data_IF_840387474613
#
_entry.id   IF_840387474613
#
_cell.length_a   1.000
_cell.length_b   1.000
_cell.length_c   1.000
_cell.angle_alpha   90.00
_cell.angle_beta   90.00
_cell.angle_gamma   90.00
#
_symmetry.space_group_name_H-M   'P 1'
#
loop_
_entity.id
_entity.type
_entity.pdbx_description
1 polymer ?
#
# COMPACT_ATOMS: atom_id res chain seq x y z
N UNK A 1 19.32 -46.65 1.48
CA UNK A 1 20.68 -47.54 2.45
C UNK A 1 21.67 -46.64 2.27
N UNK A 2 22.25 -46.12 3.51
CA UNK A 2 23.29 -45.97 3.73
C UNK A 2 25.04 -46.97 3.09
N UNK A 3 25.83 -46.16 2.17
CA UNK A 3 26.50 -47.57 1.63
C UNK A 3 27.68 -47.20 2.64
N UNK A 4 27.85 -45.97 2.47
CA UNK A 4 29.47 -45.39 2.69
C UNK A 4 29.42 -44.45 3.64
N UNK A 5 30.30 -44.25 4.64
CA UNK A 5 30.65 -42.89 5.30
C UNK A 5 31.89 -42.29 5.55
N UNK A 6 32.44 -41.32 5.10
CA UNK A 6 33.65 -40.71 4.98
C UNK A 6 33.44 -39.54 6.13
N UNK A 7 35.08 -39.87 6.57
CA UNK A 7 34.80 -38.63 7.66
C UNK A 7 36.31 -37.71 8.11
N UNK A 8 36.12 -36.73 7.86
CA UNK A 8 37.71 -36.07 7.29
C UNK A 8 38.18 -35.19 8.62
N UNK A 9 38.85 -35.00 9.39
CA UNK A 9 39.62 -34.19 10.42
C UNK A 9 38.59 -33.42 10.96
N UNK A 10 37.31 -34.24 12.36
CA UNK A 10 36.16 -34.63 12.57
C UNK A 10 36.66 -34.54 14.27
N UNK A 11 36.57 -33.48 15.19
CA UNK A 11 36.83 -34.43 16.32
C UNK A 11 38.03 -34.58 16.93
N UNK A 12 38.15 -36.11 17.31
CA UNK A 12 39.64 -37.03 17.47
C UNK A 12 40.07 -37.58 15.91
N UNK A 13 39.32 -37.52 14.72
CA UNK A 13 39.45 -38.38 13.59
C UNK A 13 39.72 -37.42 12.51
N UNK A 14 41.72 -37.98 12.46
CA UNK A 14 42.16 -38.05 11.25
C UNK A 14 41.52 -37.62 9.88
N UNK A 15 41.13 -38.98 9.95
CA UNK A 15 40.40 -39.76 8.83
C UNK A 15 39.37 -41.19 8.58
N UNK A 16 37.99 -41.42 8.37
CA UNK A 16 37.61 -42.74 8.66
C UNK A 16 36.70 -42.84 7.31
N UNK A 17 36.51 -44.16 6.92
CA UNK A 17 36.13 -44.54 5.69
C UNK A 17 35.09 -45.92 6.22
N UNK A 18 33.96 -45.81 6.18
CA UNK A 18 33.47 -47.06 6.58
C UNK A 18 32.33 -47.44 5.51
N UNK A 19 32.39 -48.46 5.12
CA UNK A 19 31.80 -49.54 4.13
C UNK A 19 30.71 -50.54 4.85
N UNK A 20 29.26 -49.95 4.36
CA UNK A 20 28.17 -50.99 5.07
C UNK A 20 27.70 -51.68 4.31
N UNK A 21 27.09 -53.23 4.37
CA UNK A 21 26.54 -54.00 3.44
C UNK A 21 25.31 -53.75 4.32
N UNK A 22 23.85 -54.58 3.38
CA UNK A 22 22.80 -54.58 3.47
C UNK A 22 22.28 -55.33 4.64
N UNK A 23 21.57 -55.23 5.72
CA UNK A 23 20.75 -55.71 6.50
C UNK A 23 21.88 -55.20 8.13
N UNK A 24 21.74 -56.25 8.87
CA UNK A 24 22.65 -55.67 10.12
C UNK A 24 24.22 -55.56 10.33
N UNK A 25 24.84 -54.46 10.65
CA UNK A 25 25.82 -53.97 10.67
C UNK A 25 25.51 -53.58 12.35
N UNK A 26 27.31 -54.00 12.77
CA UNK A 26 27.75 -54.07 13.89
C UNK A 26 28.83 -53.75 14.19
N UNK A 27 28.81 -52.49 15.02
CA UNK A 27 29.96 -51.44 15.40
C UNK A 27 30.78 -52.17 16.89
N UNK A 28 31.73 -52.50 16.86
CA UNK A 28 32.30 -53.08 18.19
C UNK A 28 33.95 -52.13 18.35
N UNK A 29 34.31 -52.69 19.85
CA UNK A 29 35.87 -51.50 20.04
C UNK A 29 36.02 -51.46 21.41
N UNK A 30 36.95 -51.09 21.82
CA UNK A 30 37.26 -50.89 23.41
C UNK A 30 37.06 -49.87 24.11
N UNK A 31 36.50 -48.58 23.44
CA UNK A 31 35.88 -47.37 23.88
C UNK A 31 35.08 -46.65 23.30
N UNK A 32 34.04 -46.13 23.72
CA UNK A 32 32.91 -45.79 23.22
C UNK A 32 33.23 -44.79 22.53
N UNK A 33 34.25 -44.07 22.33
CA UNK A 33 33.88 -42.69 21.39
C UNK A 33 33.97 -42.45 20.07
N UNK A 34 34.70 -43.97 19.39
CA UNK A 34 34.53 -43.96 17.88
C UNK A 34 33.17 -44.23 17.12
N UNK A 35 32.60 -45.00 18.11
CA UNK A 35 30.85 -44.72 17.82
C UNK A 35 30.35 -43.90 17.93
N UNK A 36 30.38 -43.29 19.04
CA UNK A 36 29.50 -42.08 18.99
C UNK A 36 29.99 -40.93 18.28
N UNK A 37 31.37 -40.60 17.66
CA UNK A 37 31.69 -39.33 16.85
C UNK A 37 31.17 -40.14 15.54
N UNK A 38 31.27 -41.33 15.13
CA UNK A 38 30.83 -41.79 13.71
C UNK A 38 29.43 -41.38 13.54
N UNK A 39 28.53 -41.65 14.53
CA UNK A 39 26.76 -41.51 14.87
C UNK A 39 26.68 -39.60 14.63
N UNK A 40 27.84 -39.22 15.69
CA UNK A 40 27.42 -37.73 15.54
C UNK A 40 27.66 -36.89 14.27
N UNK A 41 28.66 -37.67 13.40
CA UNK A 41 29.42 -36.72 12.06
C UNK A 41 27.81 -37.35 11.13
N UNK A 42 27.86 -38.48 11.08
CA UNK A 42 26.23 -38.54 10.11
C UNK A 42 24.95 -37.87 11.02
N UNK A 43 24.92 -37.69 12.01
CA UNK A 43 23.65 -36.29 12.60
C UNK A 43 23.92 -35.10 11.61
N UNK A 44 25.33 -34.50 12.08
CA UNK A 44 25.57 -33.44 11.08
C UNK A 44 25.41 -33.41 9.90
N UNK A 45 25.79 -34.84 9.09
CA UNK A 45 25.52 -34.80 7.55
C UNK A 45 23.99 -34.84 7.39
N UNK A 46 23.16 -35.40 7.95
CA UNK A 46 21.76 -35.17 8.01
C UNK A 46 20.71 -33.93 8.52
N UNK A 47 21.87 -33.00 8.85
CA UNK A 47 21.21 -31.43 9.05
C UNK A 47 21.46 -31.45 10.33
N UNK A 48 21.46 -31.77 11.37
CA UNK A 48 21.69 -31.32 12.69
C UNK A 48 22.44 -29.67 13.14
N UNK A 49 22.66 -29.69 13.96
CA UNK A 49 22.97 -28.14 14.16
C UNK A 49 24.42 -28.36 14.43
N UNK A 50 25.56 -27.52 13.97
CA UNK A 50 26.75 -27.39 14.30
C UNK A 50 26.85 -27.28 15.67
N UNK A 51 27.90 -27.83 16.30
CA UNK A 51 28.15 -26.90 18.07
C UNK A 51 29.65 -26.61 17.30
N UNK A 52 30.31 -25.29 18.31
CA UNK A 52 31.32 -24.86 18.00
C UNK A 52 32.63 -25.62 18.72
N UNK A 53 33.57 -25.99 18.23
CA UNK A 53 34.66 -27.15 18.58
C UNK A 53 34.21 -28.34 17.90
N UNK A 54 34.16 -28.80 16.55
CA UNK A 54 33.81 -30.21 15.87
C UNK A 54 34.94 -30.00 14.96
N UNK A 55 36.22 -28.92 14.64
CA UNK A 55 36.65 -29.51 13.52
C UNK A 55 38.19 -29.75 14.61
N UNK A 56 38.83 -30.78 14.16
CA UNK A 56 40.05 -31.16 14.35
C UNK A 56 41.38 -29.75 14.62
N UNK A 57 41.80 -29.66 15.88
CA UNK A 57 42.69 -28.98 16.20
C UNK A 57 44.00 -28.95 15.10
N UNK A 58 44.45 -27.52 14.99
CA UNK A 58 45.31 -27.64 14.03
C UNK A 58 44.82 -27.77 12.44
N UNK A 59 43.24 -27.86 11.83
CA UNK A 59 42.89 -28.30 11.22
C UNK A 59 41.98 -27.00 10.44
N UNK A 60 42.07 -26.31 8.89
CA UNK A 60 41.05 -25.09 8.60
C UNK A 60 39.38 -25.58 8.86
N UNK A 61 39.24 -26.81 8.35
CA UNK A 61 37.62 -27.76 7.62
C UNK A 61 38.03 -28.81 8.56
N UNK A 62 36.49 -29.28 8.63
CA UNK A 62 36.29 -30.66 8.73
C UNK A 62 35.30 -31.10 7.51
N UNK A 63 35.50 -32.20 7.02
CA UNK A 63 34.22 -32.62 5.97
C UNK A 63 33.70 -34.23 6.15
N UNK A 64 32.37 -34.34 6.48
CA UNK A 64 31.71 -35.68 6.00
C UNK A 64 31.00 -35.86 4.94
N UNK A 65 30.97 -37.37 4.07
CA UNK A 65 30.55 -37.42 3.44
C UNK A 65 29.12 -38.87 3.62
N UNK A 66 28.23 -38.40 3.94
CA UNK A 66 27.49 -40.53 3.65
C UNK A 66 26.96 -40.33 2.08
N UNK A 67 27.15 -41.40 1.47
CA UNK A 67 26.40 -41.55 0.42
C UNK A 67 25.14 -43.43 0.67
N UNK A 68 24.42 -42.91 -0.09
CA UNK A 68 23.12 -43.77 0.06
C UNK A 68 23.03 -44.20 -1.01
N UNK A 69 22.38 -45.87 -1.07
CA UNK A 69 21.17 -46.39 -2.26
C UNK A 69 20.33 -45.87 -2.26
N UNK A 70 19.30 -45.60 -2.84
CA UNK A 70 17.60 -45.32 -2.92
C UNK A 70 17.51 -46.43 -3.97
N UNK A 71 15.98 -47.05 -3.11
CA UNK A 71 14.87 -48.03 -3.76
C UNK A 71 13.89 -46.52 -4.53
N UNK A 72 13.60 -46.96 -6.01
CA UNK A 72 12.56 -46.17 -6.33
C UNK A 72 10.84 -45.74 -5.51
N UNK A 73 10.86 -46.81 -4.75
CA UNK A 73 9.99 -46.58 -3.73
C UNK A 73 9.79 -45.68 -2.35
N UNK A 74 11.30 -45.22 -2.32
CA UNK A 74 11.72 -44.74 -1.13
C UNK A 74 11.37 -42.95 -1.55
N UNK A 75 10.77 -42.38 0.10
CA UNK A 75 10.06 -41.39 -0.43
C UNK A 75 11.48 -40.02 0.02
N UNK A 76 12.49 -40.60 -0.15
CA UNK A 76 13.90 -39.52 -0.47
C UNK A 76 14.28 -39.51 -1.86
N UNK A 77 14.17 -40.65 -2.95
CA UNK A 77 13.75 -40.53 -4.61
C UNK A 77 13.13 -39.15 -4.82
N UNK A 78 11.93 -39.18 -4.75
CA UNK A 78 10.52 -38.61 -5.09
C UNK A 78 11.02 -37.09 -4.48
N UNK A 79 11.48 -36.97 -3.68
CA UNK A 79 12.06 -35.49 -2.65
C UNK A 79 13.02 -34.98 -3.62
N UNK A 80 14.02 -35.91 -4.30
CA UNK A 80 15.04 -35.76 -4.66
C UNK A 80 14.88 -35.14 -6.44
N UNK A 81 13.39 -35.98 -6.80
CA UNK A 81 13.06 -35.34 -7.62
C UNK A 81 12.18 -34.65 -8.28
N UNK A 82 11.48 -33.92 -6.89
CA UNK A 82 10.68 -32.72 -6.98
C UNK A 82 12.05 -31.71 -6.87
N UNK A 83 12.84 -31.70 -6.12
CA UNK A 83 13.62 -30.28 -5.97
C UNK A 83 14.72 -30.19 -6.30
N UNK A 84 14.95 -30.83 -7.54
CA UNK A 84 15.74 -31.32 -8.79
C UNK A 84 17.12 -31.30 -8.35
N UNK A 85 17.28 -32.61 -7.29
CA UNK A 85 18.61 -32.44 -6.63
C UNK A 85 19.11 -34.14 -7.14
N UNK A 86 17.88 -35.03 -8.15
CA UNK A 86 18.88 -36.09 -8.43
C UNK A 86 20.43 -36.08 -9.09
N UNK A 87 20.58 -36.84 -8.78
CA UNK A 87 21.89 -37.69 -10.09
C UNK A 87 21.66 -37.68 -11.24
N UNK A 88 21.93 -36.97 -12.18
CA UNK A 88 21.50 -37.47 -13.66
C UNK A 88 22.11 -39.01 -14.44
N UNK A 89 23.15 -39.45 -13.75
CA UNK A 89 24.02 -40.20 -14.50
C UNK A 89 23.52 -41.57 -12.98
N UNK A 90 23.18 -41.39 -11.92
CA UNK A 90 22.74 -42.43 -11.34
C UNK A 90 21.14 -42.45 -10.07
N UNK A 91 20.75 -42.09 -10.49
CA UNK A 91 19.39 -41.54 -9.83
C UNK A 91 19.15 -42.52 -8.95
N UNK A 92 19.89 -43.79 -8.72
CA UNK A 92 19.38 -44.34 -7.43
C UNK A 92 20.67 -44.04 -6.31
N UNK A 93 21.74 -43.31 -6.54
CA UNK A 93 22.60 -42.89 -5.52
C UNK A 93 22.15 -41.38 -4.60
N UNK A 94 22.85 -41.38 -3.77
CA UNK A 94 22.61 -39.76 -2.75
C UNK A 94 23.49 -39.56 -1.79
N UNK A 95 24.41 -38.27 -2.40
CA UNK A 95 25.16 -38.58 -1.68
C UNK A 95 25.57 -37.00 -1.03
N UNK A 96 25.15 -36.89 0.20
CA UNK A 96 25.31 -36.15 1.29
C UNK A 96 26.90 -35.25 1.39
N UNK A 97 27.13 -34.36 1.61
CA UNK A 97 28.44 -33.81 2.18
C UNK A 97 28.17 -32.55 2.91
N UNK A 98 28.81 -32.78 3.64
CA UNK A 98 28.95 -31.42 5.07
C UNK A 98 30.15 -31.06 5.08
N UNK A 99 30.20 -29.62 4.96
CA UNK A 99 31.65 -28.62 5.12
C UNK A 99 31.80 -28.19 6.14
N UNK A 100 32.43 -28.28 7.70
CA UNK A 100 32.70 -27.25 8.36
C UNK A 100 34.11 -26.67 8.75
N UNK A 101 33.79 -25.60 8.88
CA UNK A 101 34.75 -24.35 8.61
C UNK A 101 35.17 -24.39 10.19
N UNK A 102 36.51 -24.28 10.85
CA UNK A 102 36.83 -23.67 11.95
C UNK A 102 36.38 -22.19 12.89
N UNK A 103 36.02 -21.34 12.25
CA UNK A 103 34.87 -20.05 12.46
C UNK A 103 33.47 -20.92 12.33
N UNK A 104 32.94 -21.73 12.37
CA UNK A 104 31.85 -22.51 12.23
C UNK A 104 30.84 -22.32 11.66
N UNK A 105 31.23 -21.69 10.42
CA UNK A 105 30.11 -21.48 9.33
C UNK A 105 30.40 -23.10 8.54
N UNK A 106 29.20 -23.43 8.40
CA UNK A 106 29.13 -24.67 7.37
C UNK A 106 28.40 -24.29 5.97
N UNK A 107 28.86 -25.38 5.11
CA UNK A 107 28.23 -25.95 3.90
C UNK A 107 27.42 -27.35 3.74
N UNK A 108 26.35 -27.32 3.11
CA UNK A 108 25.56 -28.65 2.74
C UNK A 108 25.68 -28.58 1.04
N UNK A 109 26.02 -30.03 0.87
CA UNK A 109 25.95 -30.65 -0.46
C UNK A 109 24.82 -31.02 -0.99
N UNK A 110 23.88 -31.97 -1.83
CA UNK A 110 23.19 -33.14 -2.20
C UNK A 110 23.51 -33.27 -3.86
N UNK A 111 24.06 -34.54 -4.14
CA UNK A 111 24.64 -34.55 -5.14
C UNK A 111 25.90 -33.24 -6.10
N UNK A 112 26.40 -32.82 -5.09
CA UNK A 112 27.58 -31.79 -5.66
C UNK A 112 26.58 -30.25 -5.47
N UNK A 113 25.79 -30.07 -5.48
CA UNK A 113 24.73 -29.24 -5.33
C UNK A 113 24.55 -28.45 -4.08
N UNK A 114 24.91 -27.14 -3.88
CA UNK A 114 24.96 -26.35 -2.21
C UNK A 114 23.15 -26.21 -2.20
N UNK A 115 23.18 -26.78 -1.17
CA UNK A 115 21.71 -26.81 -0.20
C UNK A 115 21.88 -25.95 1.14
N UNK A 116 20.60 -25.94 1.49
CA UNK A 116 20.21 -25.25 2.72
C UNK A 116 20.07 -26.12 3.80
N UNK A 117 20.26 -25.95 4.90
CA UNK A 117 20.58 -26.62 6.45
C UNK A 117 19.08 -27.07 6.27
N UNK A 118 18.06 -26.83 6.20
CA UNK A 118 16.35 -27.27 6.27
C UNK A 118 16.22 -28.18 4.94
N UNK A 119 16.82 -27.84 3.94
CA UNK A 119 16.56 -28.66 2.38
C UNK A 119 17.22 -30.24 3.34
N UNK A 120 18.83 -30.05 3.85
CA UNK A 120 19.43 -31.32 4.28
C UNK A 120 18.74 -31.87 5.00
N UNK A 121 18.09 -31.24 6.44
CA UNK A 121 17.09 -31.77 7.57
C UNK A 121 15.98 -32.66 6.53
N UNK A 122 15.06 -32.33 5.46
CA UNK A 122 13.93 -32.65 5.63
C UNK A 122 14.53 -34.16 4.58
N UNK A 123 15.64 -33.87 4.08
CA UNK A 123 15.89 -35.29 2.75
C UNK A 123 16.30 -36.19 3.96
N UNK A 124 17.45 -35.29 5.22
CA UNK A 124 17.71 -36.13 6.22
C UNK A 124 16.45 -37.20 7.11
N UNK A 125 15.09 -36.60 7.50
CA UNK A 125 14.33 -37.72 8.14
C UNK A 125 14.00 -38.47 7.17
N UNK A 126 13.70 -38.42 5.64
CA UNK A 126 13.69 -39.85 4.75
C UNK A 126 14.45 -40.41 4.26
N UNK A 127 15.76 -40.30 4.92
CA UNK A 127 17.08 -41.06 4.79
C UNK A 127 17.54 -42.59 6.26
N UNK A 128 17.47 -41.83 6.90
CA UNK A 128 17.83 -42.28 8.30
C UNK A 128 17.16 -42.38 9.26
N UNK A 129 16.86 -43.06 10.47
CA UNK A 129 16.13 -42.98 11.33
C UNK A 129 17.29 -43.61 12.61
N UNK A 130 17.61 -42.54 13.31
CA UNK A 130 18.48 -42.02 14.53
C UNK A 130 17.84 -42.71 15.80
N UNK A 131 17.47 -43.71 16.05
CA UNK A 131 17.21 -44.23 17.53
C UNK A 131 18.13 -44.11 18.49
N UNK A 132 18.24 -42.99 19.23
CA UNK A 132 19.09 -43.12 20.73
C UNK A 132 18.24 -41.87 21.61
N UNK A 133 18.92 -41.06 22.41
CA UNK A 133 18.32 -40.45 23.32
C UNK A 133 17.44 -39.32 23.32
N UNK A 134 17.43 -39.28 21.52
CA UNK A 134 16.54 -38.06 21.05
C UNK A 134 15.33 -38.01 20.36
N UNK A 135 15.22 -39.91 20.28
CA UNK A 135 14.13 -40.30 19.12
C UNK A 135 12.58 -40.49 19.68
N UNK A 136 12.50 -39.78 20.69
CA UNK A 136 11.44 -40.11 21.26
C UNK A 136 10.06 -38.58 20.88
N UNK A 137 10.55 -37.90 19.86
CA UNK A 137 9.96 -36.48 19.25
C UNK A 137 8.94 -37.14 18.08
N UNK A 138 9.35 -37.93 17.03
CA UNK A 138 8.35 -38.67 16.04
C UNK A 138 7.33 -39.11 16.61
N UNK A 139 7.17 -40.19 17.53
CA UNK A 139 6.09 -40.63 17.76
C UNK A 139 5.54 -39.99 18.78
N UNK A 140 5.70 -38.86 19.16
CA UNK A 140 5.10 -38.00 20.41
C UNK A 140 4.43 -36.79 19.42
N UNK A 141 4.72 -36.58 18.23
CA UNK A 141 3.64 -35.80 17.03
C UNK A 141 2.54 -36.33 16.88
N UNK A 142 1.57 -35.29 16.69
CA UNK A 142 -0.30 -35.71 16.88
C UNK A 142 -0.20 -35.95 15.24
N UNK A 143 0.36 -35.84 14.58
CA UNK A 143 -0.07 -36.00 13.04
C UNK A 143 0.58 -37.22 12.92
N UNK A 144 1.79 -38.05 13.33
CA UNK A 144 2.06 -39.28 12.93
C UNK A 144 1.23 -40.85 14.50
N UNK A 145 0.80 -39.75 15.30
CA UNK A 145 0.26 -40.73 16.00
C UNK A 145 -1.32 -40.64 15.39
N UNK A 146 -2.09 -39.53 14.83
CA UNK A 146 -3.15 -39.84 14.08
C UNK A 146 -3.07 -40.69 12.69
N UNK A 147 -2.06 -40.65 12.02
CA UNK A 147 -1.39 -41.48 10.94
C UNK A 147 -1.33 -42.54 11.30
N UNK A 148 -1.41 -43.23 12.29
CA UNK A 148 -0.72 -44.30 13.23
C UNK A 148 -2.35 -45.14 13.14
N UNK A 149 -3.04 -44.32 13.68
CA UNK A 149 -4.33 -44.86 14.39
C UNK A 149 -5.15 -45.21 12.67
N UNK A 150 -5.04 -44.12 12.03
CA UNK A 150 -5.91 -43.80 10.71
C UNK A 150 -5.53 -45.43 9.59
N UNK A 151 -4.19 -45.57 9.82
CA UNK A 151 -3.58 -47.15 8.84
C UNK A 151 -3.89 -47.98 9.45
N UNK A 152 -4.12 -48.35 10.63
CA UNK A 152 -4.93 -49.24 11.38
C UNK A 152 -6.42 -49.58 11.06
N UNK A 153 -7.04 -48.40 10.96
CA UNK A 153 -8.43 -48.68 10.75
C UNK A 153 -8.64 -49.06 9.23
N UNK A 154 -7.46 -48.76 8.63
CA UNK A 154 -8.05 -49.52 6.87
C UNK A 154 -8.92 -48.91 6.34
N UNK A 155 -9.49 -47.85 6.41
CA UNK A 155 -10.48 -47.18 5.95
C UNK A 155 -9.97 -45.71 4.78
N UNK A 156 -9.34 -46.12 3.64
CA UNK A 156 -8.82 -45.16 2.93
C UNK A 156 -10.47 -44.84 2.12
N UNK A 157 -10.89 -44.91 1.46
CA UNK A 157 -12.21 -44.40 0.70
C UNK A 157 -12.82 -43.42 1.62
N UNK A 158 -13.07 -43.61 2.74
CA UNK A 158 -14.04 -42.56 3.52
C UNK A 158 -13.26 -41.47 4.18
N UNK A 159 -11.22 -41.71 4.38
CA UNK A 159 -10.65 -40.65 4.38
C UNK A 159 -10.40 -39.28 3.35
N UNK A 160 -10.56 -40.34 2.10
CA UNK A 160 -10.70 -39.49 0.68
C UNK A 160 -11.15 -38.70 0.26
N UNK A 161 -12.73 -39.47 0.76
CA UNK A 161 -14.09 -38.88 0.64
C UNK A 161 -14.34 -37.59 1.82
N UNK A 162 -13.58 -37.66 2.61
CA UNK A 162 -13.90 -36.54 3.62
C UNK A 162 -12.45 -35.30 3.37
N UNK A 163 -11.63 -35.70 3.02
CA UNK A 163 -10.15 -34.88 2.19
C UNK A 163 -10.96 -34.06 1.26
N UNK A 164 -11.54 -34.79 0.54
CA UNK A 164 -12.15 -34.13 -0.69
C UNK A 164 -13.48 -33.14 -0.45
N UNK A 165 -14.37 -33.36 0.44
CA UNK A 165 -15.60 -32.87 0.93
C UNK A 165 -14.72 -31.62 2.50
N UNK A 166 -14.14 -31.76 2.71
CA UNK A 166 -12.98 -30.64 3.21
C UNK A 166 -12.72 -29.37 2.60
N UNK A 167 -11.81 -29.97 1.46
CA UNK A 167 -11.45 -29.23 0.50
C UNK A 167 -12.44 -28.33 -0.22
N UNK A 168 -13.33 -28.91 -0.58
CA UNK A 168 -14.78 -28.25 -0.95
C UNK A 168 -15.30 -27.09 -0.08
N UNK A 169 -15.44 -27.72 1.12
CA UNK A 169 -15.99 -26.47 2.12
C UNK A 169 -15.17 -25.53 2.45
N UNK A 170 -13.73 -25.84 2.46
CA UNK A 170 -12.81 -24.79 2.34
C UNK A 170 -12.59 -23.95 1.24
N UNK A 171 -12.72 -24.47 0.19
CA UNK A 171 -13.13 -23.56 -0.80
C UNK A 171 -14.10 -22.59 -0.54
N UNK A 172 -14.69 -23.28 -0.57
CA UNK A 172 -16.55 -22.82 -0.41
C UNK A 172 -16.41 -21.11 0.42
N UNK A 173 -15.83 -21.26 1.96
CA UNK A 173 -15.45 -20.56 3.00
C UNK A 173 -14.51 -19.42 2.71
N UNK A 174 -13.37 -20.04 1.75
CA UNK A 174 -13.11 -18.45 1.36
C UNK A 174 -13.37 -17.70 0.14
N UNK A 175 -14.59 -18.19 -0.08
CA UNK A 175 -15.17 -17.46 -1.23
C UNK A 175 -15.98 -16.85 -0.63
N UNK A 176 -16.99 -17.41 0.39
CA UNK A 176 -18.05 -16.52 1.20
C UNK A 176 -17.18 -15.29 1.66
N UNK A 177 -15.87 -15.81 2.31
CA UNK A 177 -15.05 -14.83 3.13
C UNK A 177 -14.75 -13.48 1.96
N UNK A 178 -14.40 -14.04 0.92
CA UNK A 178 -14.00 -12.91 -0.06
C UNK A 178 -15.47 -12.23 -0.65
N UNK A 179 -16.41 -12.63 -0.67
CA UNK A 179 -17.48 -12.08 -1.39
C UNK A 179 -18.19 -11.09 0.64
N UNK A 180 -18.15 -11.41 1.39
CA UNK A 180 -18.59 -10.60 2.72
C UNK A 180 -17.88 -9.76 2.66
N UNK A 181 -16.31 -9.41 2.20
CA UNK A 181 -15.44 -8.66 2.50
C UNK A 181 -15.93 -7.72 1.40
N UNK A 182 -15.88 -8.05 0.04
CA UNK A 182 -16.57 -7.08 -1.26
C UNK A 182 -18.13 -6.60 -0.48
N UNK A 183 -18.91 -6.83 0.25
CA UNK A 183 -19.90 -6.62 -0.21
C UNK A 183 -19.91 -5.57 1.42
N UNK A 184 -19.19 -5.47 2.24
CA UNK A 184 -18.46 -4.36 3.24
C UNK A 184 -17.93 -3.02 2.52
N UNK A 185 -16.73 -3.43 1.88
CA UNK A 185 -16.47 -2.48 0.74
C UNK A 185 -17.38 -1.92 -0.11
N UNK A 186 -17.79 -2.53 -0.34
CA UNK A 186 -18.93 -1.61 -1.53
C UNK A 186 -20.50 -1.04 -0.74
N UNK A 187 -20.84 -1.50 0.40
CA UNK A 187 -21.75 -1.05 1.60
C UNK A 187 -21.05 0.64 2.15
N UNK A 188 -19.53 0.37 2.39
CA UNK A 188 -18.85 1.71 2.59
C UNK A 188 -18.47 2.49 1.28
N UNK A 189 -18.56 2.43 0.24
CA UNK A 189 -18.05 3.40 -0.96
C UNK A 189 -19.59 3.69 -1.29
N UNK A 190 -20.88 2.98 -1.30
CA UNK A 190 -22.07 3.14 -1.35
C UNK A 190 -22.07 4.63 -0.55
N UNK A 191 -22.56 4.48 0.99
CA UNK A 191 -22.35 4.99 1.71
C UNK A 191 -21.81 6.78 1.88
N UNK A 192 -20.53 6.46 1.34
CA UNK A 192 -19.35 7.85 0.68
C UNK A 192 -20.19 8.55 -0.33
N UNK A 193 -20.78 7.66 -1.47
CA UNK A 193 -21.23 8.26 -3.22
C UNK A 193 -22.70 8.46 -2.37
N UNK A 194 -22.88 8.26 -1.36
CA UNK A 194 -24.37 9.02 -1.26
C UNK A 194 -24.56 10.42 -0.55
N UNK A 195 -23.47 10.27 0.58
CA UNK A 195 -23.39 11.47 0.94
C UNK A 195 -23.00 12.47 -0.13
N UNK A 196 -21.87 12.31 -0.78
CA UNK A 196 -21.54 13.14 -1.65
C UNK A 196 -22.50 13.51 -3.10
N UNK A 197 -23.31 12.90 -3.16
CA UNK A 197 -24.80 13.20 -4.08
C UNK A 197 -25.49 14.36 -3.30
N UNK A 198 -25.78 13.81 -2.12
CA UNK A 198 -27.02 14.40 -1.49
C UNK A 198 -26.07 15.87 -1.10
N UNK A 199 -24.64 16.40 -0.55
CA UNK A 199 -24.12 17.58 -0.66
C UNK A 199 -24.52 18.48 -1.90
N UNK A 200 -24.21 17.73 -2.79
CA UNK A 200 -24.41 18.60 -4.27
C UNK A 200 -25.92 18.36 -4.46
N UNK A 201 -26.62 17.71 -4.09
CA UNK A 201 -28.52 17.99 -4.91
C UNK A 201 -28.42 18.94 -3.40
N UNK A 202 -27.97 19.23 -2.67
CA UNK A 202 -28.79 20.18 -1.55
C UNK A 202 -28.43 21.84 -2.27
N UNK A 203 -26.67 21.79 -2.70
CA UNK A 203 -26.25 23.16 -3.40
C UNK A 203 -27.09 23.32 -4.96
N UNK A 204 -27.48 22.26 -5.41
CA UNK A 204 -28.11 22.00 -6.72
C UNK A 204 -27.66 23.88 -7.83
N UNK A 205 -26.06 22.96 -8.24
CA UNK A 205 -25.61 24.44 -8.82
C UNK A 205 -26.15 24.19 -10.17
N UNK A 206 -26.44 24.69 -11.09
CA UNK A 206 -27.11 24.87 -12.50
C UNK A 206 -25.81 25.09 -13.60
N UNK A 207 -25.77 24.06 -14.55
CA UNK A 207 -24.93 24.30 -15.78
C UNK A 207 -24.43 25.86 -15.71
N UNK A 208 -22.97 26.01 -15.96
CA UNK A 208 -22.55 27.24 -16.44
C UNK A 208 -23.16 28.38 -15.52
N UNK A 209 -23.78 28.00 -14.74
CA UNK A 209 -24.20 29.21 -12.59
C UNK A 209 -22.65 29.75 -12.63
N UNK A 210 -22.10 29.09 -12.32
CA UNK A 210 -20.40 29.32 -11.85
C UNK A 210 -19.77 30.41 -12.90
N UNK A 211 -19.99 30.51 -14.03
CA UNK A 211 -19.47 31.51 -15.49
C UNK A 211 -20.25 32.38 -14.90
N UNK A 212 -21.46 32.58 -15.43
CA UNK A 212 -21.94 33.32 -14.87
C UNK A 212 -22.02 34.72 -13.68
N UNK A 213 -21.87 33.84 -12.40
CA UNK A 213 -21.66 34.66 -11.38
C UNK A 213 -20.30 35.00 -11.34
N UNK A 214 -19.18 34.41 -11.94
CA UNK A 214 -17.88 34.98 -11.73
C UNK A 214 -17.69 36.45 -13.18
N UNK A 215 -18.31 36.27 -14.09
CA UNK A 215 -18.51 37.42 -14.56
C UNK A 215 -19.45 38.93 -13.94
N UNK A 216 -20.72 38.72 -13.24
CA UNK A 216 -21.07 39.30 -12.64
C UNK A 216 -20.81 39.64 -11.78
N UNK A 217 -19.74 38.94 -10.74
CA UNK A 217 -18.94 39.66 -9.67
C UNK A 217 -17.77 40.47 -10.40
N UNK A 218 -17.16 40.24 -10.99
CA UNK A 218 -16.29 41.02 -11.91
C UNK A 218 -16.65 42.13 -12.12
N UNK A 219 -17.94 42.27 -12.98
CA UNK A 219 -18.72 43.38 -13.12
C UNK A 219 -18.81 44.21 -12.10
N UNK A 220 -19.38 43.84 -11.11
CA UNK A 220 -19.66 44.60 -9.55
C UNK A 220 -18.89 45.24 -8.77
N UNK A 221 -18.19 44.10 -8.73
CA UNK A 221 -16.15 44.65 -7.95
C UNK A 221 -16.02 45.51 -8.68
N UNK A 222 -15.67 45.67 -9.86
CA UNK A 222 -14.70 46.94 -10.78
C UNK A 222 -16.59 48.07 -10.71
N UNK A 223 -17.54 48.08 -10.76
CA UNK A 223 -18.55 49.37 -10.04
C UNK A 223 -17.70 49.50 -8.46
N UNK A 224 -17.64 48.63 -7.50
CA UNK A 224 -17.54 49.28 -6.22
C UNK A 224 -16.27 49.87 -6.61
N UNK A 225 -15.05 49.51 -7.21
CA UNK A 225 -13.97 49.83 -7.59
C UNK A 225 -13.85 51.40 -8.21
N UNK A 226 -14.62 51.72 -8.89
CA UNK A 226 -14.87 52.96 -10.05
C UNK A 226 -15.27 54.13 -8.74
N UNK A 227 -15.74 53.08 -8.22
CA UNK A 227 -16.74 54.89 -7.25
C UNK A 227 -15.75 54.74 -6.16
N UNK A 228 -15.47 54.00 -5.19
CA UNK A 228 -13.80 54.40 -4.57
C UNK A 228 -13.27 54.77 -4.56
N UNK A 229 -12.73 54.69 -5.93
CA UNK A 229 -11.83 55.63 -6.63
C UNK A 229 -12.24 56.80 -7.23
N UNK A 230 -13.46 56.78 -7.61
CA UNK A 230 -13.96 58.82 -7.84
C UNK A 230 -14.36 59.45 -6.57
N UNK A 231 -14.95 58.79 -5.59
CA UNK A 231 -14.65 59.33 -4.31
C UNK A 231 -13.90 59.83 -3.76
N UNK A 232 -12.61 58.82 -3.80
CA UNK A 232 -10.77 59.93 -3.42
C UNK A 232 -10.54 60.52 -4.35
N UNK A 233 -11.01 60.15 -5.68
CA UNK A 233 -10.70 61.52 -6.12
C UNK A 233 -10.66 63.11 -5.86
N UNK A 234 -12.43 62.86 -5.79
CA UNK A 234 -13.22 63.80 -5.74
C UNK A 234 -13.01 64.77 -4.28
N UNK A 235 -12.81 63.63 -3.25
CA UNK A 235 -11.88 64.64 -2.05
C UNK A 235 -11.18 65.17 -2.15
N UNK A 236 -9.88 64.96 -3.11
CA UNK A 236 -8.65 65.66 -2.85
C UNK A 236 -8.50 66.85 -3.96
N UNK A 237 -9.78 66.96 -5.13
CA UNK A 237 -9.71 67.93 -5.78
C UNK A 237 -11.26 69.09 -5.25
N UNK A 238 -12.08 68.59 -4.64
CA UNK A 238 -12.62 69.42 -4.39
C UNK A 238 -13.50 69.93 -2.69
N UNK A 239 -13.91 68.86 -2.50
CA UNK A 239 -14.48 67.61 -0.93
C UNK A 239 -13.99 67.79 0.44
N UNK A 240 -12.63 68.01 0.30
CA UNK A 240 -11.71 68.16 1.08
C UNK A 240 -11.60 69.28 1.97
N UNK A 241 -12.63 69.54 3.28
CA UNK A 241 -12.34 71.00 4.20
C UNK A 241 -11.18 71.01 4.62
N UNK A 242 -9.62 70.27 4.44
CA UNK A 242 -8.66 71.68 5.30
C UNK A 242 -8.24 71.76 3.91
N UNK A 243 -7.77 70.76 3.13
CA UNK A 243 -6.62 71.29 2.07
C UNK A 243 -7.39 70.42 0.66
N UNK A 244 -7.96 71.21 -0.27
CA UNK A 244 -8.24 70.68 -1.50
C UNK A 244 -7.34 71.34 -3.14
N UNK A 245 -7.17 70.83 -3.72
CA UNK A 245 -6.73 71.15 -5.12
C UNK A 245 -7.18 72.27 -5.34
N UNK A 246 -8.52 72.56 -5.80
CA UNK A 246 -8.91 73.67 -6.14
C UNK A 246 -9.07 74.81 -5.45
N UNK A 247 -9.11 74.59 -3.94
CA UNK A 247 -8.77 75.69 -3.09
C UNK A 247 -7.30 76.08 -2.88
N UNK A 248 -6.41 74.92 -2.74
CA UNK A 248 -4.84 75.38 -3.23
C UNK A 248 -4.97 76.36 -4.55
N UNK A 249 -5.13 76.18 -5.90
CA UNK A 249 -4.99 76.87 -7.01
C UNK A 249 -5.78 78.03 -6.74
N UNK A 250 -6.49 78.13 -6.06
CA UNK A 250 -7.34 79.87 -6.16
C UNK A 250 -6.60 80.56 -5.23
N UNK A 251 -6.05 80.21 -4.18
CA UNK A 251 -5.48 80.56 -3.08
C UNK A 251 -3.83 81.28 -3.90
N UNK A 252 -3.28 80.10 -4.65
CA UNK A 252 -2.10 80.80 -4.92
C UNK A 252 -2.76 81.85 -6.76
N UNK A 253 -3.54 81.85 -7.11
CA UNK A 253 -4.57 82.47 -8.31
C UNK A 253 -4.60 84.15 -7.41
N UNK A 254 -4.86 84.44 -5.85
CA UNK A 254 -4.85 85.49 -5.06
C UNK A 254 -3.08 85.85 -5.30
N UNK A 255 -2.67 85.12 -4.64
CA UNK A 255 -1.07 85.62 -4.20
C UNK A 255 -0.74 86.22 -5.23
N UNK A 256 -1.07 85.64 -7.11
CA UNK A 256 -0.29 86.03 -8.57
C UNK A 256 -1.35 87.53 -8.83
N UNK A 257 -2.18 87.20 -8.58
CA UNK A 257 -3.41 88.74 -8.81
C UNK A 257 -2.61 89.78 -7.90
N UNK A 258 -1.87 89.98 -6.51
CA UNK A 258 -1.41 90.73 -6.02
C UNK A 258 -0.04 91.56 -6.91
N UNK A 259 0.81 90.31 -7.50
CA UNK A 259 1.88 90.29 -7.80
C UNK A 259 1.96 90.89 -9.50
N UNK A 260 0.45 90.79 -10.27
CA UNK A 260 0.40 91.14 -11.44
C UNK A 260 0.26 92.81 -11.34
N UNK A 261 -0.35 93.46 -10.03
CA UNK A 261 -0.25 94.55 -9.31
C UNK A 261 1.36 95.16 -9.46
N UNK A 262 2.32 94.37 -8.84
CA UNK A 262 3.38 95.11 -8.85
C UNK A 262 4.16 94.49 -9.67
N UNK A 263 4.10 93.83 -10.98
CA UNK A 263 4.82 93.27 -11.96
C UNK A 263 4.14 93.04 -12.87
N UNK A 264 4.02 93.65 -14.19
CA UNK A 264 2.99 93.13 -14.81
C UNK A 264 3.29 91.85 -15.79
N UNK A 265 4.95 91.52 -15.95
CA UNK A 265 5.74 90.27 -16.32
C UNK A 265 4.40 88.61 -15.77
N UNK A 266 4.12 89.01 -14.47
CA UNK A 266 3.27 87.79 -14.24
C UNK A 266 1.72 87.22 -15.06
N UNK A 267 1.31 88.43 -15.36
CA UNK A 267 0.28 88.06 -15.99
C UNK A 267 -0.27 86.74 -17.30
N UNK A 268 1.04 86.31 -17.81
CA UNK A 268 0.88 84.95 -18.47
C UNK A 268 0.30 84.18 -17.34
N UNK A 269 1.50 84.38 -16.11
CA UNK A 269 1.64 83.28 -15.03
C UNK A 269 0.00 83.35 -14.54
N UNK A 270 -0.57 84.40 -14.44
CA UNK A 270 -1.98 84.43 -13.78
C UNK A 270 -2.36 83.74 -14.98
N UNK A 271 -2.73 84.31 -15.91
CA UNK A 271 -4.10 83.09 -17.31
C UNK A 271 -3.53 81.45 -17.21
N UNK A 272 -2.35 81.16 -16.94
CA UNK A 272 -2.17 79.51 -16.76
C UNK A 272 -2.87 79.23 -15.29
N UNK A 273 -2.57 79.89 -14.48
CA UNK A 273 -3.29 79.49 -13.52
C UNK A 273 -5.03 79.56 -13.18
N UNK A 274 -5.51 80.79 -13.73
CA UNK A 274 -6.71 80.27 -14.36
C UNK A 274 -7.77 79.77 -15.21
N UNK A 275 -6.56 78.81 -16.00
CA UNK A 275 -6.78 78.27 -16.67
C UNK A 275 -6.82 77.17 -16.15
N UNK A 276 -5.80 76.38 -15.24
CA UNK A 276 -5.55 75.12 -14.93
C UNK A 276 -6.60 75.30 -13.81
N UNK A 277 -7.29 76.31 -13.14
CA UNK A 277 -8.39 76.11 -12.21
C UNK A 277 -9.37 75.44 -12.62
N UNK A 278 -9.98 76.25 -13.77
CA UNK A 278 -11.05 76.10 -14.59
C UNK A 278 -11.30 74.47 -14.95
N UNK A 279 -10.20 73.95 -15.57
CA UNK A 279 -9.17 72.48 -15.59
C UNK A 279 -10.31 72.03 -14.42
N UNK A 280 -9.32 72.22 -13.71
CA UNK A 280 -9.99 71.12 -12.53
C UNK A 280 -11.04 71.13 -12.02
N UNK A 281 -11.98 72.31 -12.14
CA UNK A 281 -13.68 72.34 -12.08
C UNK A 281 -13.99 71.32 -13.08
N UNK A 282 -13.81 71.69 -13.81
CA UNK A 282 -14.27 71.30 -15.54
C UNK A 282 -14.47 69.36 -15.18
N UNK A 283 -12.92 68.85 -14.37
CA UNK A 283 -12.77 67.41 -14.00
C UNK A 283 -12.96 67.09 -13.18
N UNK A 284 -13.39 67.84 -12.04
CA UNK A 284 -14.16 67.66 -11.17
C UNK A 284 -15.51 67.04 -11.08
N UNK A 285 -16.56 68.27 -12.08
CA UNK A 285 -17.78 68.01 -12.47
C UNK A 285 -17.80 66.75 -13.14
N UNK A 286 -17.05 66.45 -14.18
CA UNK A 286 -17.29 65.05 -14.70
C UNK A 286 -16.59 64.11 -14.52
N UNK A 287 -16.00 63.79 -13.06
CA UNK A 287 -15.74 62.95 -12.01
C UNK A 287 -17.08 62.72 -11.27
N UNK A 288 -17.66 63.63 -10.68
CA UNK A 288 -18.96 63.95 -9.89
C UNK A 288 -20.63 63.32 -11.04
N UNK A 289 -20.37 63.34 -12.29
CA UNK A 289 -21.52 62.91 -13.08
C UNK A 289 -21.27 61.67 -13.66
N UNK A 290 -19.98 61.42 -13.46
CA UNK A 290 -19.51 59.57 -13.97
C UNK A 290 -20.08 58.99 -12.83
N UNK A 291 -19.34 59.48 -11.45
CA UNK A 291 -19.56 58.64 -10.66
C UNK A 291 -21.14 58.38 -9.83
N UNK A 292 -21.75 59.62 -10.23
CA UNK A 292 -23.33 59.38 -10.24
C UNK A 292 -24.20 58.39 -10.70
N UNK A 293 -23.79 57.94 -12.01
CA UNK A 293 -24.49 56.85 -12.76
C UNK A 293 -23.55 55.69 -12.61
N UNK A 294 -22.91 55.48 -11.78
CA UNK A 294 -22.58 54.07 -11.26
C UNK A 294 -23.68 53.10 -10.60
N UNK A 295 -24.01 51.96 -11.29
CA UNK A 295 -24.79 51.24 -10.36
C UNK A 295 -24.46 50.38 -9.33
N UNK A 296 -24.74 50.48 -8.29
CA UNK A 296 -24.23 49.67 -7.31
C UNK A 296 -24.94 48.90 -6.50
N UNK A 297 -25.08 47.28 -6.41
CA UNK A 297 -25.77 46.45 -5.55
C UNK A 297 -24.73 45.87 -4.95
N UNK A 298 -24.50 46.09 -3.71
CA UNK A 298 -23.92 45.67 -2.51
C UNK A 298 -24.30 44.24 -1.82
N UNK A 299 -25.54 44.52 -2.08
CA UNK A 299 -26.17 42.83 -0.82
C UNK A 299 -26.06 41.69 -2.27
N UNK A 300 -26.66 42.25 -3.44
CA UNK A 300 -26.17 41.20 -4.62
C UNK A 300 -24.71 40.73 -4.75
N UNK A 301 -24.08 41.65 -4.79
CA UNK A 301 -22.19 41.18 -4.49
C UNK A 301 -22.01 40.10 -3.87
N UNK A 302 -22.29 40.82 -2.08
CA UNK A 302 -22.23 39.55 -1.27
C UNK A 302 -22.94 38.22 -1.79
N UNK A 303 -23.77 38.33 -1.97
CA UNK A 303 -24.87 37.04 -2.46
C UNK A 303 -24.21 36.08 -3.08
N UNK A 304 -23.58 36.58 -4.50
CA UNK A 304 -22.74 36.26 -5.48
C UNK A 304 -21.17 36.08 -4.75
N UNK A 305 -20.51 36.23 -3.81
CA UNK A 305 -19.83 36.27 -3.22
C UNK A 305 -19.63 34.77 -2.41
N UNK A 306 -20.92 34.64 -1.49
CA UNK A 306 -21.27 33.75 -0.59
C UNK A 306 -21.10 32.35 -1.52
N UNK A 307 -22.49 32.63 -2.52
CA UNK A 307 -22.67 31.64 -3.48
C UNK A 307 -21.50 30.89 -4.39
N UNK A 308 -20.55 31.88 -4.67
CA UNK A 308 -19.31 31.24 -5.20
C UNK A 308 -18.01 30.74 -4.16
N UNK A 309 -18.29 31.62 -3.26
CA UNK A 309 -17.77 30.63 -1.92
C UNK A 309 -17.97 29.24 -1.81
N UNK A 310 -19.43 28.97 -1.44
CA UNK A 310 -19.80 27.48 -1.22
C UNK A 310 -19.71 26.92 -2.71
N UNK A 311 -19.59 26.80 -3.92
CA UNK A 311 -19.17 26.11 -4.82
C UNK A 311 -17.35 25.79 -5.05
N UNK A 312 -16.80 27.03 -4.58
CA UNK A 312 -15.42 26.34 -4.33
C UNK A 312 -15.17 25.43 -3.14
N UNK A 313 -15.75 25.76 -1.62
CA UNK A 313 -15.62 24.76 -1.28
C UNK A 313 -15.67 23.39 -1.43
N UNK A 314 -16.85 23.43 -2.26
CA UNK A 314 -17.57 22.15 -2.40
C UNK A 314 -16.44 21.10 -3.50
N UNK A 315 -16.11 22.32 -4.52
CA UNK A 315 -15.21 21.49 -5.85
C UNK A 315 -13.90 21.47 -4.69
N UNK A 316 -13.21 22.14 -4.10
CA UNK A 316 -12.52 21.62 -2.86
C UNK A 316 -12.09 20.44 -2.10
N UNK A 317 -13.35 19.81 -1.80
CA UNK A 317 -14.16 18.80 -1.39
C UNK A 317 -14.01 17.74 -2.18
N UNK A 318 -14.56 17.55 -3.35
CA UNK A 318 -14.25 16.93 -4.81
C UNK A 318 -12.97 17.06 -5.30
N UNK A 319 -12.04 17.61 -5.39
CA UNK A 319 -10.67 17.87 -5.46
C UNK A 319 -11.16 18.20 -7.00
N UNK A 320 -11.88 18.93 -7.47
CA UNK A 320 -12.30 19.35 -9.36
C UNK A 320 -12.27 20.74 -9.30
N UNK A 321 -12.52 21.21 -10.80
CA UNK A 321 -12.71 22.57 -10.71
C UNK A 321 -14.21 23.15 -10.18
N UNK A 322 -14.30 24.40 -9.97
CA UNK A 322 -15.46 24.57 -9.97
C UNK A 322 -16.45 24.70 -11.30
N UNK A 323 -16.10 24.85 -12.25
CA UNK A 323 -16.81 24.43 -13.48
C UNK A 323 -16.98 23.23 -13.72
N UNK A 324 -17.14 22.27 -13.41
CA UNK A 324 -16.60 20.51 -13.76
C UNK A 324 -17.15 20.22 -12.61
N UNK A 325 -17.96 20.99 -11.34
CA UNK A 325 -18.76 20.42 -10.51
C UNK A 325 -19.89 19.76 -11.07
N UNK A 326 -20.30 20.14 -11.79
CA UNK A 326 -21.90 19.63 -12.65
C UNK A 326 -21.66 18.62 -13.13
N UNK A 327 -20.51 18.43 -14.07
CA UNK A 327 -20.49 17.07 -14.52
C UNK A 327 -20.02 16.09 -14.03
N UNK A 328 -19.15 16.78 -13.06
CA UNK A 328 -18.91 15.52 -11.17
C UNK A 328 -20.04 15.00 -10.47
N UNK A 329 -20.83 15.81 -10.36
CA UNK A 329 -22.12 15.24 -9.68
C UNK A 329 -22.55 14.48 -10.68
N UNK A 330 -22.89 14.29 -11.90
CA UNK A 330 -23.76 13.38 -12.66
C UNK A 330 -22.92 12.19 -12.87
N UNK A 331 -21.80 13.08 -13.40
CA UNK A 331 -20.88 11.15 -12.96
C UNK A 331 -20.92 10.32 -11.62
N UNK A 332 -21.30 11.36 -10.07
CA UNK A 332 -21.17 10.34 -8.84
C UNK A 332 -22.37 9.88 -8.89
N UNK A 333 -24.30 10.75 -9.23
CA UNK A 333 -24.95 9.89 -9.45
C UNK A 333 -25.08 8.96 -10.30
N UNK A 334 -24.43 8.59 -11.47
CA UNK A 334 -24.95 7.54 -11.98
C UNK A 334 -23.90 6.80 -11.62
N UNK A 335 -22.50 6.43 -11.02
CA UNK A 335 -22.23 5.67 -10.14
C UNK A 335 -22.91 4.66 -9.15
N UNK A 336 -23.14 6.00 -8.29
CA UNK A 336 -24.45 5.46 -7.25
C UNK A 336 -25.67 4.76 -7.41
N UNK A 337 -26.28 5.18 -8.97
CA UNK A 337 -27.57 4.59 -9.59
C UNK A 337 -26.68 2.89 -9.48
N UNK A 338 -25.74 2.61 -10.56
CA UNK A 338 -25.11 1.46 -11.06
C UNK A 338 -24.67 0.49 -10.02
N UNK A 339 -23.98 1.56 -8.70
CA UNK A 339 -23.91 0.75 -7.18
C UNK A 339 -25.27 -0.17 -6.76
N UNK A 340 -26.06 0.95 -6.75
CA UNK A 340 -27.46 0.39 -6.37
C UNK A 340 -28.13 -0.61 -6.93
N UNK A 341 -28.14 -0.67 -8.22
CA UNK A 341 -28.75 -2.35 -9.08
C UNK A 341 -27.68 -2.82 -8.73
N UNK A 342 -26.63 -2.92 -8.78
CA UNK A 342 -25.45 -4.51 -8.09
C UNK A 342 -26.05 -5.01 -6.86
N UNK A 343 -26.43 -4.11 -6.03
CA UNK A 343 -26.43 -4.81 -4.49
C UNK A 343 -28.02 -5.14 -4.63
N UNK A 344 -28.62 -5.34 -5.32
CA UNK A 344 -29.94 -5.94 -5.77
C UNK A 344 -29.72 -7.47 -6.21
N UNK A 345 -28.75 -7.64 -7.08
CA UNK A 345 -28.58 -8.74 -7.36
C UNK A 345 -27.64 -9.48 -6.01
N UNK A 346 -26.80 -8.77 -5.32
CA UNK A 346 -25.72 -9.61 -4.49
C UNK A 346 -26.85 -10.29 -3.25
N UNK A 347 -28.20 -9.50 -2.90
CA UNK A 347 -29.34 -10.20 -1.85
C UNK A 347 -29.29 -11.35 -2.55
N UNK A 348 -29.45 -12.19 -3.41
CA UNK A 348 -30.14 -13.13 -4.53
C UNK A 348 -29.18 -14.23 -4.66
N UNK A 349 -28.08 -13.59 -4.58
CA UNK A 349 -26.64 -14.49 -4.80
C UNK A 349 -26.49 -15.58 -2.94
N UNK A 350 -25.94 -14.21 -2.33
CA UNK A 350 -26.28 -14.72 -0.39
C UNK A 350 -27.36 -15.73 -0.17
N UNK A 351 -28.57 -15.06 -0.90
CA UNK A 351 -29.81 -16.32 -0.60
C UNK A 351 -30.01 -17.93 -1.08
N UNK A 352 -28.71 -17.70 -2.29
CA UNK A 352 -28.41 -19.44 -2.46
C UNK A 352 -27.67 -20.03 -1.61
N UNK A 353 -26.43 -19.21 -1.67
CA UNK A 353 -25.50 -19.73 -1.19
C UNK A 353 -25.60 -20.34 0.53
N UNK A 354 -26.99 -20.12 1.10
CA UNK A 354 -27.09 -20.45 2.77
C UNK A 354 -28.03 -22.15 2.37
N UNK A 355 -27.93 -22.60 1.02
CA UNK A 355 -28.39 -23.91 0.66
C UNK A 355 -27.12 -25.16 0.78
N UNK A 356 -25.85 -24.98 0.33
CA UNK A 356 -25.22 -25.94 0.42
C UNK A 356 -24.86 -26.26 2.10
N UNK A 357 -24.10 -24.73 2.61
CA UNK A 357 -23.56 -25.05 4.15
C UNK A 357 -24.14 -25.61 4.78
N UNK A 358 -25.99 -26.32 5.10
CA UNK A 358 -27.01 -26.98 5.79
C UNK A 358 -26.55 -28.27 5.28
N UNK A 359 -26.40 -28.88 4.26
CA UNK A 359 -26.05 -30.08 3.44
C UNK A 359 -25.24 -30.49 4.28
N UNK A 360 -23.67 -29.90 4.49
CA UNK A 360 -22.16 -30.15 4.50
C UNK A 360 -22.23 -30.54 6.31
N UNK A 361 -23.36 -29.76 7.07
CA UNK A 361 -23.47 -29.56 8.84
C UNK A 361 -23.87 -30.73 9.04
N UNK A 362 -25.08 -31.54 8.55
CA UNK A 362 -26.05 -32.67 8.38
C UNK A 362 -25.25 -33.94 8.22
N UNK A 363 -23.90 -33.80 6.98
CA UNK A 363 -23.22 -35.13 7.07
C UNK A 363 -21.79 -35.42 7.92
N UNK A 364 -21.52 -34.37 8.17
CA UNK A 364 -20.74 -34.52 10.15
C UNK A 364 -21.25 -35.28 10.81
N UNK A 365 -22.59 -35.35 11.04
CA UNK A 365 -23.25 -35.91 12.68
C UNK A 365 -23.82 -37.25 12.53
N UNK A 366 -23.48 -37.69 11.42
CA UNK A 366 -23.40 -39.08 10.83
C UNK A 366 -22.52 -39.72 11.03
#
# INVERSE_FOLDING_TARGET
MLTQLTINNFAIVRQLEIELAGGMSVITGETGAGKSIAIDALGLCLGQRVESAMVREGQERAEICASFHLEPHNPAYHWLQEQELQDAENPSECILRRVINTDGRSKAFINSTPVSAAQLKEIGQCLIHINGQHASQLLLKNDYQLQLVDSFAQHPDLLDQMRDDYRAWKNLQTQVKTFQQKIAENESRKQLLQYQVEELDEFNLLPNEYLELEEEQRRLSNSEQLTQLSQSALQLLSENETVSIDTMLYRTTQYIDELVELDPRYTDVQNLLNEALIQVQEATNEVQHLSSNIEQDPMLLQEIEQRMGQALQLARKHNVKPEELVEWHQKLKAELTALLDFSESEELLIAQEKQPSHKCKQQQRH
#
